data_IF_338111058857
#
_entry.id   IF_338111058857
#
_cell.length_a   1.000
_cell.length_b   1.000
_cell.length_c   1.000
_cell.angle_alpha   90.00
_cell.angle_beta   90.00
_cell.angle_gamma   90.00
#
_symmetry.space_group_name_H-M   'P 1'
#
loop_
_entity.id
_entity.type
_entity.pdbx_description
1 polymer ?
#
# COMPACT_ATOMS: atom_id res chain seq x y z
N UNK A 1 -8.11 16.91 2.94
CA UNK A 1 -7.18 15.90 3.48
C UNK A 1 -7.84 15.33 4.52
N UNK A 2 -7.92 13.80 4.59
CA UNK A 2 -8.86 13.81 5.76
C UNK A 2 -7.69 12.19 6.36
N UNK A 3 -6.69 12.93 6.93
CA UNK A 3 -5.80 12.17 7.85
C UNK A 3 -6.42 11.66 8.84
N UNK A 4 -6.75 12.26 10.19
CA UNK A 4 -7.22 11.97 11.31
C UNK A 4 -7.87 10.86 11.81
N UNK A 5 -9.49 11.03 10.20
CA UNK A 5 -10.28 9.73 10.65
C UNK A 5 -10.25 8.39 9.49
N UNK A 6 -8.81 8.49 8.59
CA UNK A 6 -7.87 7.60 7.89
C UNK A 6 -7.10 7.01 9.12
N UNK A 7 -6.46 7.33 9.89
CA UNK A 7 -5.72 6.89 11.05
C UNK A 7 -6.81 6.04 12.03
N UNK A 8 -7.48 7.05 11.95
CA UNK A 8 -8.61 6.46 13.07
C UNK A 8 -9.27 5.05 12.76
N UNK A 9 -9.33 4.85 11.83
CA UNK A 9 -10.06 3.89 10.41
C UNK A 9 -8.88 2.46 10.38
N UNK A 10 -8.00 3.16 10.58
CA UNK A 10 -6.68 2.01 10.09
C UNK A 10 -6.51 1.49 11.95
N UNK A 11 -6.83 2.23 12.55
CA UNK A 11 -6.20 2.41 13.96
C UNK A 11 -7.33 1.75 14.54
N UNK A 12 -8.93 1.48 14.11
CA UNK A 12 -9.85 0.91 14.69
C UNK A 12 -9.84 -0.42 13.98
N UNK A 13 -9.30 -0.57 13.05
CA UNK A 13 -9.26 -2.24 12.04
C UNK A 13 -7.93 -2.88 12.71
N UNK A 14 -7.13 -1.97 12.81
CA UNK A 14 -6.10 -3.08 13.67
C UNK A 14 -6.35 -3.55 14.89
N UNK A 15 -6.87 -2.36 15.77
CA UNK A 15 -7.21 -2.80 17.19
C UNK A 15 -8.58 -4.27 16.54
N UNK A 16 -9.29 -4.22 16.09
CA UNK A 16 -10.46 -5.05 15.44
C UNK A 16 -9.92 -6.62 15.29
N UNK A 17 -8.64 -6.20 14.41
CA UNK A 17 -8.16 -7.93 13.58
C UNK A 17 -7.51 -8.78 14.89
N UNK A 18 -7.36 -8.55 16.11
CA UNK A 18 -7.44 -9.10 16.82
C UNK A 18 -8.25 -9.88 17.84
N UNK A 19 -9.36 -8.90 17.46
CA UNK A 19 -10.93 -10.04 17.84
C UNK A 19 -10.78 -11.40 17.33
N UNK A 20 -10.27 -11.48 15.98
CA UNK A 20 -10.28 -12.64 15.12
C UNK A 20 -9.17 -13.09 14.83
N UNK A 21 -8.03 -13.08 14.77
CA UNK A 21 -6.62 -13.97 15.06
C UNK A 21 -6.07 -13.73 16.38
N UNK A 22 -6.50 -14.74 16.82
CA UNK A 22 -5.38 -15.10 17.94
C UNK A 22 -4.94 -16.10 18.15
N UNK A 23 -3.87 -15.32 17.09
CA UNK A 23 -2.23 -16.13 18.10
C UNK A 23 -1.37 -15.20 19.21
N UNK A 24 -1.53 -16.23 19.81
CA UNK A 24 -1.59 -15.83 21.66
C UNK A 24 -0.16 -16.04 21.89
N UNK A 25 1.22 -16.19 20.41
CA UNK A 25 2.38 -16.20 20.50
C UNK A 25 3.64 -15.41 21.31
N UNK A 26 2.82 -13.80 21.14
CA UNK A 26 4.43 -12.80 21.71
C UNK A 26 3.76 -11.56 22.55
N UNK A 27 2.78 -12.18 23.85
CA UNK A 27 2.31 -11.44 25.08
C UNK A 27 2.03 -10.28 25.19
N UNK A 28 2.92 -9.28 23.80
CA UNK A 28 2.18 -7.95 23.31
C UNK A 28 0.92 -7.32 23.24
N UNK A 29 0.39 -7.65 23.89
CA UNK A 29 -1.15 -7.29 23.30
C UNK A 29 -1.25 -5.73 23.43
N UNK A 30 -1.11 -4.50 22.39
CA UNK A 30 -1.22 -3.21 22.90
C UNK A 30 -2.10 -3.10 22.24
N UNK A 31 -3.02 -2.38 22.55
CA UNK A 31 -4.12 -1.50 21.77
C UNK A 31 -3.50 -0.10 21.56
N UNK A 32 -3.45 0.21 19.96
CA UNK A 32 -3.49 1.29 20.02
C UNK A 32 -4.53 2.32 20.05
N UNK A 33 -3.75 3.42 20.77
CA UNK A 33 -4.59 4.43 21.07
C UNK A 33 -5.31 5.38 19.71
N UNK A 34 -6.77 5.49 19.64
CA UNK A 34 -7.26 6.03 18.66
C UNK A 34 -7.02 7.61 18.66
N UNK A 35 -6.47 8.00 17.08
CA UNK A 35 -6.35 9.55 16.85
C UNK A 35 -7.65 10.45 17.01
N UNK A 36 -7.72 11.42 17.25
CA UNK A 36 -9.18 12.09 16.56
C UNK A 36 -8.96 12.21 15.18
N UNK A 37 -10.60 12.64 15.00
CA UNK A 37 -10.51 13.03 13.70
C UNK A 37 -10.19 14.45 13.57
N UNK A 38 -10.00 15.00 14.07
CA UNK A 38 -9.62 16.80 14.05
C UNK A 38 -8.30 16.76 13.73
N UNK A 39 -7.39 15.89 14.12
CA UNK A 39 -5.61 15.98 14.15
C UNK A 39 -5.73 16.01 12.04
N UNK A 40 -4.56 16.88 12.21
CA UNK A 40 -4.53 16.81 10.64
C UNK A 40 -2.81 16.58 10.48
N UNK A 41 -2.20 16.57 11.08
CA UNK A 41 -0.79 15.56 11.23
C UNK A 41 -0.51 14.68 12.32
N UNK A 42 0.08 13.31 12.28
CA UNK A 42 0.53 13.09 12.53
C UNK A 42 1.77 11.86 12.04
N UNK A 43 2.25 10.51 12.69
CA UNK A 43 3.11 9.59 12.21
C UNK A 43 2.37 8.99 10.99
N UNK A 44 3.22 9.19 9.84
CA UNK A 44 2.38 8.54 8.86
C UNK A 44 1.79 9.68 7.96
N UNK A 45 1.68 11.07 8.24
CA UNK A 45 0.93 12.03 7.57
C UNK A 45 1.35 12.28 6.22
N UNK A 46 3.00 12.17 6.69
CA UNK A 46 4.08 12.03 5.23
C UNK A 46 3.87 10.99 4.04
N UNK A 47 3.45 9.76 4.92
CA UNK A 47 3.49 9.09 3.77
C UNK A 47 1.77 9.04 2.84
N UNK A 48 1.00 9.47 3.72
CA UNK A 48 -0.29 9.81 3.38
C UNK A 48 -0.03 10.94 2.04
N UNK A 49 0.61 11.40 2.12
CA UNK A 49 0.45 12.56 1.46
C UNK A 49 1.38 12.45 -0.10
N UNK A 50 2.29 11.60 0.10
CA UNK A 50 2.94 10.95 -0.53
C UNK A 50 2.14 10.09 -1.21
N UNK A 51 1.13 8.93 -0.94
CA UNK A 51 0.77 8.35 -1.50
C UNK A 51 -0.69 8.88 -2.54
N UNK A 52 -1.03 10.27 -1.66
CA UNK A 52 -2.07 10.79 -2.77
C UNK A 52 -1.40 11.75 -3.66
N UNK A 53 -0.68 12.20 -3.27
CA UNK A 53 0.41 12.93 -4.57
C UNK A 53 0.69 11.99 -6.24
N UNK A 54 1.25 10.44 -5.22
CA UNK A 54 1.55 9.58 -6.42
C UNK A 54 -0.06 9.30 -7.21
N UNK A 55 -1.09 9.28 -6.56
CA UNK A 55 -2.13 8.64 -7.11
C UNK A 55 -3.13 9.30 -7.58
N UNK A 56 -2.35 10.97 -7.85
CA UNK A 56 -2.92 12.21 -8.80
C UNK A 56 -2.03 11.83 -10.39
N UNK A 57 -0.72 11.49 -9.95
CA UNK A 57 0.22 12.13 -10.63
C UNK A 57 -0.03 10.74 -11.68
N UNK A 58 -0.52 9.63 -10.89
CA UNK A 58 -0.07 8.02 -11.62
C UNK A 58 -1.47 8.48 -12.52
N UNK A 59 -2.79 8.72 -12.75
CA UNK A 59 -3.84 8.70 -13.06
C UNK A 59 -4.08 9.69 -14.26
N UNK A 60 -3.40 11.03 -13.87
CA UNK A 60 -2.83 11.87 -14.43
C UNK A 60 -1.65 11.74 -15.99
N UNK A 61 -1.04 10.72 -15.84
CA UNK A 61 -0.01 10.49 -16.55
C UNK A 61 -0.33 9.34 -17.60
N UNK A 62 -0.99 8.03 -16.36
CA UNK A 62 -1.07 6.84 -17.55
C UNK A 62 -2.85 7.08 -18.01
N UNK A 63 -4.06 7.90 -17.31
CA UNK A 63 -5.11 7.83 -18.17
C UNK A 63 -4.95 8.10 -19.80
N UNK A 64 -4.40 9.09 -20.13
CA UNK A 64 -3.82 9.48 -21.18
C UNK A 64 -3.40 8.58 -22.05
N UNK A 65 -2.15 8.10 -21.78
CA UNK A 65 -0.94 7.32 -22.47
C UNK A 65 -1.85 5.89 -22.22
N UNK A 66 -2.77 5.35 -21.85
CA UNK A 66 -3.80 4.30 -22.10
C UNK A 66 -4.49 4.65 -23.12
N UNK A 67 -5.33 5.54 -23.21
CA UNK A 67 -6.56 6.53 -24.00
C UNK A 67 -5.67 6.07 -25.41
N UNK A 68 -4.56 6.67 -25.39
CA UNK A 68 -4.12 6.61 -26.78
C UNK A 68 -4.02 5.39 -27.40
N UNK A 69 -4.02 4.54 -26.77
CA UNK A 69 -3.03 3.03 -27.00
C UNK A 69 -5.13 2.02 -26.85
N UNK A 70 -5.89 2.61 -26.96
CA UNK A 70 -6.69 1.59 -27.09
C UNK A 70 -7.86 1.99 -28.45
N UNK A 71 -8.07 0.73 -29.07
CA UNK A 71 -9.06 1.10 -29.75
C UNK A 71 -10.11 1.67 -29.55
N UNK A 72 -10.79 2.51 -30.53
CA UNK A 72 -11.65 3.17 -30.41
C UNK A 72 -13.41 2.83 -30.11
N UNK A 73 -13.63 2.00 -28.65
CA UNK A 73 -14.67 1.29 -28.48
C UNK A 73 -15.32 1.92 -27.26
N UNK A 74 -16.64 2.23 -27.43
CA UNK A 74 -17.71 2.91 -26.95
C UNK A 74 -17.20 2.61 -25.16
N UNK A 75 -17.30 3.96 -24.44
CA UNK A 75 -16.91 4.05 -22.92
C UNK A 75 -15.36 3.52 -22.44
N UNK A 76 -14.31 4.08 -24.15
CA UNK A 76 -13.25 3.78 -24.12
C UNK A 76 -12.63 5.08 -22.88
N UNK A 77 -12.92 5.96 -22.75
CA UNK A 77 -12.95 7.22 -21.44
C UNK A 77 -12.53 6.32 -20.19
N UNK A 78 -13.84 5.68 -19.81
CA UNK A 78 -13.82 4.69 -18.64
C UNK A 78 -12.96 4.17 -18.65
N UNK A 79 -13.22 2.70 -19.33
CA UNK A 79 -11.93 1.37 -19.70
C UNK A 79 -10.55 2.14 -19.09
N UNK A 80 -10.22 3.19 -19.84
CA UNK A 80 -8.98 3.76 -19.89
C UNK A 80 -8.78 4.12 -17.94
N UNK A 81 -9.23 5.03 -17.57
CA UNK A 81 -9.49 5.09 -16.24
C UNK A 81 -9.44 3.79 -15.28
N UNK A 82 -10.38 3.13 -15.22
CA UNK A 82 -10.17 1.82 -14.71
C UNK A 82 -8.75 1.36 -14.54
N UNK A 83 -8.75 1.31 -16.26
CA UNK A 83 -7.14 0.34 -16.21
C UNK A 83 -5.73 1.28 -15.42
N UNK A 84 -5.83 2.79 -15.39
CA UNK A 84 -4.71 3.62 -15.29
C UNK A 84 -4.93 3.94 -13.38
N UNK A 85 -6.51 3.69 -13.09
CA UNK A 85 -6.53 3.46 -11.73
C UNK A 85 -5.81 2.08 -11.08
N UNK A 86 -5.90 1.04 -11.83
CA UNK A 86 -5.16 -0.50 -11.43
C UNK A 86 -3.58 0.03 -11.25
N UNK A 87 -3.42 0.43 -12.42
CA UNK A 87 -1.56 0.99 -12.73
C UNK A 87 -1.41 2.06 -11.45
N UNK A 88 -1.81 3.09 -11.05
CA UNK A 88 -1.79 3.64 -9.77
C UNK A 88 -1.68 2.67 -7.82
N UNK A 89 -2.74 1.58 -8.34
CA UNK A 89 -3.16 1.04 -6.97
C UNK A 89 -1.19 0.05 -6.78
N UNK A 90 -0.65 -0.30 -8.15
CA UNK A 90 0.02 -1.38 -7.80
C UNK A 90 1.21 0.54 -7.29
N UNK A 91 1.55 1.08 -7.49
CA UNK A 91 2.27 1.75 -7.41
C UNK A 91 2.23 2.13 -5.84
N UNK A 92 0.79 2.57 -5.71
CA UNK A 92 0.66 3.50 -3.97
C UNK A 92 0.14 2.50 -2.99
N UNK A 93 0.17 1.32 -3.87
CA UNK A 93 -0.08 -0.32 -2.50
C UNK A 93 1.02 0.07 -1.53
N UNK A 94 2.46 0.14 -2.10
CA UNK A 94 3.24 0.03 -0.31
C UNK A 94 3.28 1.23 0.00
N UNK A 95 3.10 2.09 -0.52
CA UNK A 95 2.91 3.54 0.53
C UNK A 95 1.92 3.64 1.65
N UNK A 96 0.92 3.16 1.07
CA UNK A 96 -0.15 3.17 1.88
C UNK A 96 0.26 1.81 3.05
N UNK A 97 0.35 0.91 3.18
CA UNK A 97 0.96 -0.23 3.82
C UNK A 97 1.84 0.38 4.51
N UNK A 98 2.66 1.28 4.10
CA UNK A 98 3.42 2.26 4.94
C UNK A 98 3.02 3.36 5.54
N UNK A 99 1.59 4.14 5.63
CA UNK A 99 1.11 4.52 6.28
C UNK A 99 0.39 4.22 7.06
N UNK A 100 -0.34 2.60 7.00
CA UNK A 100 -1.37 1.81 7.78
C UNK A 100 -0.03 1.63 9.07
N UNK A 101 1.18 1.13 8.88
CA UNK A 101 2.21 0.53 10.28
C UNK A 101 2.25 1.89 10.55
N UNK A 102 2.82 3.05 9.78
CA UNK A 102 3.20 4.14 10.60
C UNK A 102 2.46 4.91 11.52
N UNK A 103 0.66 4.70 11.27
CA UNK A 103 -0.54 5.04 12.06
C UNK A 103 -1.11 3.89 13.55
N UNK A 104 -0.41 2.62 13.12
CA UNK A 104 -0.39 1.73 13.88
C UNK A 104 0.60 1.19 15.09
N UNK A 105 1.70 1.62 14.93
CA UNK A 105 2.97 1.67 15.73
C UNK A 105 3.22 2.70 16.59
N UNK A 106 2.62 2.48 17.86
CA UNK A 106 3.08 3.47 18.74
C UNK A 106 4.63 3.97 19.19
N UNK A 107 5.35 3.52 18.87
CA UNK A 107 6.66 3.95 18.78
C UNK A 107 7.08 4.32 17.90
N UNK A 108 6.27 4.60 16.43
CA UNK A 108 7.29 5.74 15.51
C UNK A 108 5.93 7.00 16.11
N UNK A 109 5.52 7.38 16.85
CA UNK A 109 5.38 8.87 17.54
C UNK A 109 6.56 9.55 18.01
N UNK A 110 7.51 8.38 18.25
CA UNK A 110 8.16 8.97 19.41
C UNK A 110 9.89 9.03 18.72
N UNK A 111 10.09 8.13 17.52
CA UNK A 111 10.58 7.94 16.84
C UNK A 111 11.17 9.10 15.66
N UNK A 112 12.38 9.83 15.79
CA UNK A 112 13.03 10.62 14.49
C UNK A 112 13.08 9.85 13.35
N UNK A 113 12.93 10.83 12.46
CA UNK A 113 12.81 10.66 11.02
C UNK A 113 13.90 9.46 10.61
N UNK A 114 14.75 9.80 11.02
CA UNK A 114 16.03 8.13 10.21
C UNK A 114 15.39 7.21 11.21
N UNK A 115 15.23 6.80 11.94
CA UNK A 115 14.38 5.80 12.47
C UNK A 115 13.46 4.89 12.38
N UNK A 116 12.23 6.37 12.10
CA UNK A 116 11.24 5.89 10.84
C UNK A 116 11.35 5.20 9.59
N UNK A 117 12.49 5.67 8.83
CA UNK A 117 12.49 5.13 7.45
C UNK A 117 13.51 4.08 7.61
N UNK A 118 14.35 3.70 8.35
CA UNK A 118 14.76 2.42 9.06
C UNK A 118 13.93 1.23 9.27
N UNK A 119 13.06 1.66 10.16
CA UNK A 119 11.73 0.63 10.19
C UNK A 119 10.50 0.62 9.44
N UNK A 120 10.76 1.26 8.52
CA UNK A 120 9.79 1.79 7.20
C UNK A 120 10.18 1.02 6.38
N UNK A 121 11.55 0.91 5.97
CA UNK A 121 11.94 0.17 4.81
C UNK A 121 12.38 -1.63 5.40
N UNK A 122 12.59 -1.71 6.35
CA UNK A 122 12.49 -3.28 7.08
C UNK A 122 11.25 -3.85 6.85
N UNK A 123 10.43 -3.09 7.41
CA UNK A 123 8.27 -3.44 7.08
C UNK A 123 8.17 -3.68 5.84
N UNK A 124 8.32 -2.79 4.89
CA UNK A 124 8.29 -3.12 3.29
C UNK A 124 8.82 -4.54 3.17
N UNK A 125 10.27 -4.32 3.33
CA UNK A 125 11.09 -5.64 2.98
C UNK A 125 10.71 -6.78 3.33
N UNK A 126 9.82 -7.05 4.88
CA UNK A 126 9.28 -8.25 5.18
C UNK A 126 7.80 -8.47 5.01
N UNK A 127 7.30 -7.58 4.20
CA UNK A 127 5.69 -7.56 3.87
C UNK A 127 5.70 -8.27 2.51
N UNK A 128 6.28 -7.47 1.72
CA UNK A 128 6.34 -8.21 0.37
C UNK A 128 7.36 -9.03 -0.16
N UNK A 129 8.36 -8.92 0.20
CA UNK A 129 9.15 -10.22 0.24
C UNK A 129 9.08 -11.18 0.94
N UNK A 130 8.86 -12.84 0.44
CA UNK A 130 9.29 -14.22 1.30
C UNK A 130 10.70 -14.06 1.26
N UNK A 131 11.29 -14.31 1.56
CA UNK A 131 12.88 -14.98 1.91
C UNK A 131 12.44 -16.95 1.31
N UNK A 132 12.63 -17.38 0.56
CA UNK A 132 12.93 -18.99 0.24
C UNK A 132 13.87 -19.21 0.25
N UNK A 133 14.19 -20.36 1.54
CA UNK A 133 15.56 -20.96 1.47
C UNK A 133 15.37 -21.63 0.38
N UNK A 134 16.42 -21.31 -0.65
CA UNK A 134 16.50 -22.07 -2.19
C UNK A 134 16.85 -23.76 -1.29
N UNK A 135 16.19 -24.76 -1.86
CA UNK A 135 16.54 -26.35 -1.64
C UNK A 135 17.65 -26.51 -2.38
N UNK A 136 19.05 -26.45 -1.94
CA UNK A 136 20.25 -26.88 -2.20
C UNK A 136 20.15 -28.08 -2.42
N UNK A 137 20.47 -28.33 -3.34
CA UNK A 137 20.31 -30.42 -3.46
C UNK A 137 21.55 -30.35 -2.50
N UNK A 138 21.94 -31.08 -1.40
CA UNK A 138 22.99 -31.22 -0.86
C UNK A 138 23.69 -32.40 -1.68
N UNK A 139 24.62 -31.82 -2.60
CA UNK A 139 25.31 -33.05 -3.31
C UNK A 139 26.67 -33.35 -2.26
N UNK A 140 26.71 -34.75 -1.90
CA UNK A 140 27.59 -34.91 -0.78
C UNK A 140 28.49 -34.93 -0.38
N UNK A 141 29.21 -33.86 -1.16
CA UNK A 141 31.06 -33.36 -1.44
C UNK A 141 31.41 -32.42 -0.47
N UNK A 142 31.79 -33.56 0.85
CA UNK A 142 32.12 -32.48 2.15
C UNK A 142 33.39 -31.99 1.45
N UNK A 143 34.04 -31.73 0.97
CA UNK A 143 34.99 -30.83 0.45
C UNK A 143 34.88 -29.67 -0.23
N UNK A 144 33.85 -29.01 -0.21
CA UNK A 144 33.29 -27.90 -1.14
C UNK A 144 33.12 -26.54 0.44
N UNK A 145 33.32 -25.83 0.21
CA UNK A 145 33.24 -24.46 1.03
C UNK A 145 31.91 -24.52 0.75
N UNK A 146 31.18 -24.42 1.85
CA UNK A 146 29.19 -23.90 1.62
C UNK A 146 28.61 -22.61 0.98
N UNK A 147 27.68 -23.64 -0.22
CA UNK A 147 27.65 -22.18 -1.17
C UNK A 147 26.97 -20.72 -0.79
N UNK A 148 27.22 -19.80 -0.96
CA UNK A 148 26.45 -18.80 -0.98
C UNK A 148 25.39 -18.93 -0.70
N UNK A 149 24.41 -18.34 0.00
CA UNK A 149 22.81 -19.25 0.42
C UNK A 149 22.46 -17.93 -0.32
N UNK A 150 21.92 -18.50 -2.14
CA UNK A 150 21.17 -17.09 -2.59
C UNK A 150 19.82 -17.26 -2.52
N UNK A 151 19.10 -16.37 -1.12
CA UNK A 151 17.72 -16.54 -1.39
C UNK A 151 16.69 -16.29 -2.85
N UNK A 152 16.27 -16.29 -3.21
CA UNK A 152 15.42 -16.29 -3.79
C UNK A 152 13.52 -15.67 -3.34
N UNK A 153 13.00 -14.42 -3.91
CA UNK A 153 12.38 -13.84 -3.46
C UNK A 153 10.64 -14.12 -3.89
N UNK A 154 9.60 -14.40 -3.15
CA UNK A 154 8.08 -14.46 -3.53
C UNK A 154 7.74 -13.64 -2.97
N UNK A 155 6.58 -12.61 -4.09
CA UNK A 155 5.83 -11.76 -3.53
C UNK A 155 4.46 -12.31 -2.51
N UNK A 156 4.88 -11.93 -1.52
CA UNK A 156 3.85 -12.46 0.29
C UNK A 156 2.48 -12.49 -0.32
N UNK A 157 1.70 -13.71 0.03
CA UNK A 157 0.07 -13.33 -0.62
C UNK A 157 -0.72 -12.10 0.28
N UNK A 158 -0.10 -11.72 1.64
CA UNK A 158 -0.88 -10.41 1.65
C UNK A 158 -0.76 -9.46 0.75
N UNK A 159 0.16 -9.07 0.04
CA UNK A 159 0.44 -8.21 -1.00
C UNK A 159 -0.89 -8.44 -2.15
N UNK A 160 -1.14 -9.69 -2.52
CA UNK A 160 -2.30 -9.98 -3.26
C UNK A 160 -3.56 -9.74 -3.04
N UNK A 161 -4.12 -9.78 -1.61
CA UNK A 161 -4.92 -9.74 -0.73
C UNK A 161 -5.18 -7.97 -0.85
N UNK A 162 -3.85 -7.78 -0.59
CA UNK A 162 -4.11 -5.82 0.07
C UNK A 162 -4.13 -5.26 -1.70
N UNK A 163 -3.93 -5.86 -2.79
CA UNK A 163 -3.96 -5.18 -3.71
C UNK A 163 -5.01 -5.55 -3.70
N UNK A 164 -5.63 -6.35 -4.35
CA UNK A 164 -7.22 -7.27 -4.56
C UNK A 164 -8.46 -5.91 -4.06
N UNK A 165 -8.07 -5.93 -2.65
CA UNK A 165 -9.00 -5.11 -1.36
C UNK A 165 -9.38 -3.21 -2.35
N UNK A 166 -7.60 -3.02 -2.68
CA UNK A 166 -7.38 -1.57 -2.95
C UNK A 166 -7.87 -1.40 -4.61
N UNK A 167 -7.62 -2.41 -5.17
CA UNK A 167 -7.74 -2.01 -6.47
C UNK A 167 -9.09 -1.74 -6.91
N UNK A 168 -10.58 -2.24 -5.66
CA UNK A 168 -11.68 -2.18 -6.16
C UNK A 168 -11.99 -0.65 -5.38
N UNK A 169 -11.62 -0.63 -4.23
CA UNK A 169 -11.81 0.90 -3.57
C UNK A 169 -11.05 1.68 -4.49
N UNK A 170 -9.94 2.10 -4.75
CA UNK A 170 -8.91 3.28 -5.46
C UNK A 170 -9.44 3.41 -7.06
N UNK A 171 -10.13 2.41 -7.98
CA UNK A 171 -11.04 2.08 -9.15
C UNK A 171 -12.07 2.90 -8.96
N UNK A 172 -13.20 2.19 -7.64
CA UNK A 172 -14.40 3.29 -7.74
C UNK A 172 -14.09 4.55 -7.50
N UNK A 173 -13.21 5.05 -6.43
CA UNK A 173 -13.23 6.29 -6.36
C UNK A 173 -12.74 7.46 -7.64
N UNK A 174 -11.38 6.98 -8.06
CA UNK A 174 -10.91 7.66 -9.01
C UNK A 174 -11.82 7.60 -10.34
N UNK A 175 -12.36 6.48 -10.42
CA UNK A 175 -13.62 6.53 -11.15
C UNK A 175 -14.34 7.77 -11.48
N UNK A 176 -14.82 7.32 -10.18
CA UNK A 176 -16.31 8.84 -9.75
C UNK A 176 -15.63 10.23 -9.82
N UNK A 177 -14.03 10.88 -9.22
CA UNK A 177 -13.57 12.19 -9.48
C UNK A 177 -13.24 12.00 -10.95
N UNK A 178 -12.79 11.40 -11.66
CA UNK A 178 -12.36 11.62 -13.09
C UNK A 178 -13.72 11.77 -14.07
N UNK A 179 -14.78 11.22 -13.29
CA UNK A 179 -16.32 11.49 -13.99
C UNK A 179 -16.82 12.79 -13.73
N UNK A 180 -16.43 13.05 -12.52
CA UNK A 180 -17.35 14.90 -11.79
C UNK A 180 -16.01 15.73 -12.87
N UNK A 181 -14.40 15.43 -12.71
CA UNK A 181 -13.75 16.10 -13.60
C UNK A 181 -13.89 16.78 -15.03
N UNK A 182 -14.53 16.06 -15.52
CA UNK A 182 -14.52 15.51 -17.32
C UNK A 182 -16.08 16.09 -17.11
N UNK A 183 -17.19 15.95 -16.45
CA UNK A 183 -18.24 16.70 -16.48
C UNK A 183 -18.77 18.20 -16.38
N UNK A 184 -18.01 18.59 -14.94
CA UNK A 184 -17.19 19.83 -14.98
C UNK A 184 -16.64 20.44 -16.08
N UNK A 185 -15.43 19.95 -16.45
CA UNK A 185 -14.63 20.14 -17.83
C UNK A 185 -15.73 20.36 -18.98
N UNK A 186 -16.58 19.76 -18.98
CA UNK A 186 -17.85 20.07 -20.53
C UNK A 186 -18.43 21.39 -20.05
N UNK A 187 -19.08 21.50 -18.68
CA UNK A 187 -19.96 22.93 -18.41
C UNK A 187 -19.40 23.73 -18.56
N UNK A 188 -17.84 23.96 -18.32
CA UNK A 188 -17.29 25.37 -18.28
C UNK A 188 -16.73 26.00 -19.67
N UNK A 189 -16.58 25.04 -20.99
CA UNK A 189 -16.71 25.22 -21.94
C UNK A 189 -17.97 25.14 -22.88
#
# INVERSE_FOLDING_TARGET
MTFGSQSRNAQMAYNNSFVHFSSVADGSRRNVPLNRASDLWGAGAEALLVRNWLSVLSVRSFSPWIRERLPDVPGKNTLSDVMASLGCCTITAPVHQLFNFLVTTPEAKSMNFSERATVARRFLREQYFVELPREEMITADLSKSLPEQKYSWRISPVALRDFGMRSVYITTVMSVFMAMERALCALMR
#
